data_IF_226558117519
#
_entry.id   IF_226558117519
#
_cell.length_a   1.000
_cell.length_b   1.000
_cell.length_c   1.000
_cell.angle_alpha   90.00
_cell.angle_beta   90.00
_cell.angle_gamma   90.00
#
_symmetry.space_group_name_H-M   'P 1'
#
loop_
_entity.id
_entity.type
_entity.pdbx_description
1 polymer ?
#
# COMPACT_ATOMS: atom_id res chain seq x y z
N UNK A 1 -11.38 5.26 19.61
CA UNK A 1 -10.21 4.48 19.11
C UNK A 1 -10.13 4.59 17.66
N UNK A 2 -9.73 5.91 17.21
CA UNK A 2 -8.99 6.34 16.19
C UNK A 2 -7.56 6.49 15.87
N UNK A 3 -6.63 5.77 17.23
CA UNK A 3 -4.99 6.92 17.34
C UNK A 3 -4.95 5.43 16.43
N UNK A 4 -4.82 4.25 17.18
CA UNK A 4 -4.23 3.26 16.46
C UNK A 4 -3.81 3.00 14.68
N UNK A 5 -5.01 3.74 14.13
CA UNK A 5 -5.26 3.77 12.61
C UNK A 5 -4.23 5.10 12.44
N UNK A 6 -4.32 6.33 12.50
CA UNK A 6 -3.34 6.89 12.60
C UNK A 6 -1.50 6.63 12.75
N UNK A 7 -1.91 5.92 13.75
CA UNK A 7 -0.24 5.52 14.09
C UNK A 7 0.25 4.50 13.08
N UNK A 8 -0.76 3.84 12.74
CA UNK A 8 -0.29 2.67 11.59
C UNK A 8 -0.30 3.63 9.98
N UNK A 9 -0.95 4.91 10.12
CA UNK A 9 -0.42 5.42 8.83
C UNK A 9 0.90 6.08 8.84
N UNK A 10 1.32 6.68 9.55
CA UNK A 10 2.65 7.51 10.11
C UNK A 10 3.45 6.41 10.20
N UNK A 11 3.41 5.31 10.64
CA UNK A 11 4.78 4.02 9.97
C UNK A 11 4.78 3.98 9.15
N UNK A 12 3.64 3.84 7.99
CA UNK A 12 3.39 3.46 6.78
C UNK A 12 4.20 4.86 5.67
N UNK A 13 4.16 6.07 6.16
CA UNK A 13 4.08 6.86 5.44
C UNK A 13 6.01 7.28 5.85
N UNK A 14 6.60 7.21 6.87
CA UNK A 14 8.00 7.05 7.85
C UNK A 14 8.30 5.67 7.11
N UNK A 15 7.91 5.05 6.88
CA UNK A 15 8.68 4.12 5.87
C UNK A 15 8.92 4.18 4.60
N UNK A 16 7.81 4.58 3.82
CA UNK A 16 7.89 4.72 2.71
C UNK A 16 8.92 5.57 2.08
N UNK A 17 9.24 6.96 3.00
CA UNK A 17 10.05 8.25 2.63
C UNK A 17 11.07 7.78 3.04
N UNK A 18 11.61 7.08 3.68
CA UNK A 18 12.72 6.12 3.80
C UNK A 18 12.84 4.77 2.61
N UNK A 19 12.28 4.65 2.35
CA UNK A 19 12.42 3.74 0.84
C UNK A 19 12.33 1.90 1.86
N UNK A 20 11.81 1.60 2.52
CA UNK A 20 11.91 0.49 3.55
C UNK A 20 10.54 -0.09 2.74
N UNK A 21 10.33 -1.70 2.67
CA UNK A 21 9.83 -2.66 2.07
C UNK A 21 8.67 -2.53 3.21
N UNK A 22 9.18 -2.44 4.09
CA UNK A 22 7.62 -2.47 5.31
C UNK A 22 8.60 -2.38 6.75
N UNK A 23 6.99 -2.16 7.56
CA UNK A 23 7.42 -1.71 9.15
C UNK A 23 6.66 -2.91 9.89
N UNK A 24 6.67 -2.62 11.25
CA UNK A 24 5.62 -3.81 12.34
C UNK A 24 4.35 -2.92 12.78
N UNK A 25 3.44 -3.53 12.24
CA UNK A 25 2.18 -3.27 13.06
C UNK A 25 2.36 -3.20 14.52
N UNK A 26 2.41 -2.17 14.97
CA UNK A 26 2.06 -2.00 16.80
C UNK A 26 1.20 -2.44 17.13
N UNK A 27 -0.24 -2.58 17.00
CA UNK A 27 -1.10 -3.18 17.36
C UNK A 27 -0.98 -4.79 17.84
N UNK A 28 -0.57 -5.04 16.28
CA UNK A 28 -0.45 -6.55 16.08
C UNK A 28 0.89 -7.50 16.00
N UNK A 29 2.03 -6.79 15.96
CA UNK A 29 3.16 -7.26 15.74
C UNK A 29 3.67 -7.84 14.55
N UNK A 30 2.68 -7.92 13.47
CA UNK A 30 2.91 -8.31 12.31
C UNK A 30 3.96 -7.43 11.16
N UNK A 31 4.79 -7.82 10.58
CA UNK A 31 5.24 -6.94 9.51
C UNK A 31 4.15 -6.69 7.66
N UNK A 32 4.18 -5.47 8.04
CA UNK A 32 3.28 -5.00 7.25
C UNK A 32 3.69 -4.58 6.10
N UNK A 33 3.90 -4.86 4.56
CA UNK A 33 4.68 -4.13 3.27
C UNK A 33 4.26 -2.95 2.99
N UNK A 34 4.90 -2.27 2.72
CA UNK A 34 4.63 -1.04 2.19
C UNK A 34 4.39 -0.87 1.09
N UNK A 35 3.44 0.78 0.58
CA UNK A 35 3.21 0.32 -0.89
C UNK A 35 4.47 0.99 -1.61
N UNK A 36 5.36 1.33 -1.29
CA UNK A 36 6.58 1.68 -1.99
C UNK A 36 7.21 -0.13 -2.48
N UNK A 37 7.33 -1.07 -1.48
CA UNK A 37 7.36 -2.09 -1.81
C UNK A 37 6.48 -2.68 -2.53
N UNK A 38 5.21 -2.37 -2.79
CA UNK A 38 4.17 -2.62 -3.62
C UNK A 38 4.57 -2.53 -5.13
N UNK A 39 4.81 -1.13 -5.35
CA UNK A 39 5.47 -0.38 -6.19
C UNK A 39 6.39 -0.49 -7.16
N UNK A 40 7.29 -0.70 -6.06
CA UNK A 40 8.94 -1.50 -6.51
C UNK A 40 8.31 -3.28 -7.35
N UNK A 41 7.67 -3.98 -6.72
CA UNK A 41 7.29 -5.18 -7.39
C UNK A 41 6.39 -4.72 -8.74
N UNK A 42 5.87 -3.92 -8.96
CA UNK A 42 5.18 -3.68 -10.20
C UNK A 42 3.89 -4.16 -10.28
N UNK A 43 3.14 -4.62 -9.47
CA UNK A 43 1.63 -5.87 -9.56
C UNK A 43 1.58 -5.84 -8.19
N UNK A 44 0.01 -5.92 -8.35
CA UNK A 44 -0.78 -6.61 -7.05
C UNK A 44 -0.50 -8.23 -6.75
N UNK A 45 -0.15 -8.11 -5.36
CA UNK A 45 0.12 -9.64 -5.26
C UNK A 45 -1.40 -10.43 -4.85
N UNK A 46 -2.92 -9.67 -4.65
CA UNK A 46 -3.75 -10.66 -4.40
C UNK A 46 -3.99 -10.93 -3.28
N UNK A 47 -3.14 -10.42 -2.36
CA UNK A 47 -2.91 -11.00 -0.75
C UNK A 47 -4.04 -9.57 0.14
N UNK A 48 -5.01 -9.10 -0.30
CA UNK A 48 -5.56 -7.90 0.03
C UNK A 48 -4.81 -7.41 1.52
N UNK A 49 -3.63 -6.56 0.99
CA UNK A 49 -2.86 -6.20 1.75
C UNK A 49 -2.82 -4.75 1.69
N UNK A 50 -2.53 -4.42 3.53
CA UNK A 50 -3.37 -2.77 3.92
C UNK A 50 -3.24 -1.92 3.43
N UNK A 51 -2.18 -1.50 2.48
CA UNK A 51 -1.49 -0.59 1.65
C UNK A 51 -0.91 -0.75 0.60
N UNK A 52 -1.93 -1.56 -0.07
CA UNK A 52 -1.95 -2.20 -1.88
C UNK A 52 -2.05 -0.75 -2.46
N UNK A 53 -1.19 -0.27 -3.30
CA UNK A 53 -1.84 0.86 -4.83
C UNK A 53 -2.54 0.30 -5.46
N UNK A 54 -2.69 -1.27 -6.08
CA UNK A 54 -4.29 -1.34 -6.97
C UNK A 54 -5.12 -1.82 -5.94
N UNK A 55 -5.34 -1.33 -4.79
CA UNK A 55 -6.45 -1.94 -4.19
C UNK A 55 -8.11 -1.28 -4.90
N UNK A 56 -7.79 -0.10 -5.48
CA UNK A 56 -8.82 0.78 -5.71
C UNK A 56 -8.89 0.56 -7.05
N UNK A 57 -8.08 -0.30 -7.61
CA UNK A 57 -7.97 -0.70 -9.53
C UNK A 57 -9.06 -1.69 -10.22
N UNK A 58 -9.93 -1.87 -9.15
CA UNK A 58 -10.94 -2.95 -9.08
C UNK A 58 -12.11 -2.48 -9.78
N UNK A 59 -11.82 -0.88 -9.75
CA UNK A 59 -12.83 -0.17 -10.38
C UNK A 59 -12.89 0.92 -11.79
N UNK A 60 -11.95 0.27 -12.57
CA UNK A 60 -11.74 1.02 -13.58
C UNK A 60 -12.84 -0.22 -14.76
N UNK A 61 -13.57 0.92 -15.28
CA UNK A 61 -14.43 0.54 -16.37
C UNK A 61 -13.67 0.26 -17.80
N UNK A 62 -13.57 -0.89 -18.68
CA UNK A 62 -12.86 -1.34 -19.26
C UNK A 62 -12.96 0.21 -20.54
N UNK A 63 -12.93 1.21 -20.52
CA UNK A 63 -13.46 2.01 -21.45
C UNK A 63 -12.55 3.46 -21.26
N UNK A 64 -11.06 3.27 -21.23
CA UNK A 64 -10.54 4.44 -21.24
C UNK A 64 -9.62 4.39 -22.33
N UNK A 65 -9.65 5.09 -23.38
CA UNK A 65 -8.80 5.29 -24.55
C UNK A 65 -7.72 6.20 -25.03
N UNK A 66 -7.12 6.69 -23.65
CA UNK A 66 -6.50 7.68 -23.49
C UNK A 66 -4.83 7.01 -22.99
N UNK A 67 -4.42 6.14 -23.86
CA UNK A 67 -2.70 6.06 -24.26
C UNK A 67 -2.07 6.46 -25.46
N UNK A 68 -1.67 7.57 -25.32
CA UNK A 68 -1.30 8.75 -26.43
C UNK A 68 0.47 7.76 -27.00
N UNK A 69 0.01 7.02 -27.96
CA UNK A 69 1.12 6.44 -28.94
C UNK A 69 1.18 6.68 -30.29
#
# INVERSE_FOLDING_TARGET
>A
MNDKKREIEELHRSACDAGKDSYVDPATGYTVFTEYFHLKRGHCCGSGCRHCPWKKISQKNPKDPTDPT
#
